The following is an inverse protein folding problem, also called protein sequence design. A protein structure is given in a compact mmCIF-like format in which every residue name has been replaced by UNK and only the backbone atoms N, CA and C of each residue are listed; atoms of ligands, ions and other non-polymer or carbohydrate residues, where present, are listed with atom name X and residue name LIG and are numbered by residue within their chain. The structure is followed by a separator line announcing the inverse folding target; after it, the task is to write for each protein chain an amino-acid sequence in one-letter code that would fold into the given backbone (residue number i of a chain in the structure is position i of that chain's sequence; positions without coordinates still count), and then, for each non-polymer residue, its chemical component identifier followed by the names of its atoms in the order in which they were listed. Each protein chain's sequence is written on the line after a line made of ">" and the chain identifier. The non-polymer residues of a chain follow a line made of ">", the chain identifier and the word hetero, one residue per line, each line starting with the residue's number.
data_IF_305272131771
#
_entry.id   IF_305272131771
#
_cell.length_a   1.000
_cell.length_b   1.000
_cell.length_c   1.000
_cell.angle_alpha   90.00
_cell.angle_beta   90.00
_cell.angle_gamma   90.00
#
_symmetry.space_group_name_H-M   'P 1'
#
loop_
_entity.id
_entity.type
_entity.pdbx_description
1 polymer ?
#
# COMPACT_ATOMS: atom_id res chain seq x y z
N UNK A 1 34.36 -58.99 20.64
CA UNK A 1 33.38 -59.15 22.09
C UNK A 1 32.20 -57.97 21.83
N UNK A 2 31.27 -58.38 21.49
CA UNK A 2 30.41 -57.87 20.65
C UNK A 2 29.02 -57.46 21.66
N UNK A 3 29.33 -55.91 22.12
CA UNK A 3 28.45 -55.32 22.91
C UNK A 3 26.93 -55.35 22.33
N UNK A 4 26.51 -56.00 23.53
CA UNK A 4 24.77 -56.07 23.47
C UNK A 4 24.36 -54.98 23.75
N UNK A 5 23.66 -54.06 22.97
CA UNK A 5 22.73 -52.97 23.00
C UNK A 5 21.31 -53.61 24.06
N UNK A 6 21.20 -52.96 24.63
CA UNK A 6 20.02 -53.47 25.15
C UNK A 6 18.34 -53.25 24.60
N UNK A 7 17.43 -53.69 24.45
CA UNK A 7 16.49 -53.42 23.87
C UNK A 7 15.51 -52.83 24.19
N UNK A 8 15.35 -52.30 25.12
CA UNK A 8 14.78 -51.38 26.52
C UNK A 8 15.74 -49.66 25.76
N UNK A 9 16.81 -49.81 25.57
CA UNK A 9 17.50 -48.58 25.21
C UNK A 9 17.01 -48.09 23.76
N UNK A 10 17.31 -48.70 23.15
CA UNK A 10 16.95 -48.97 21.74
C UNK A 10 15.50 -48.32 21.24
N UNK A 11 14.55 -48.96 22.51
CA UNK A 11 12.93 -48.14 22.25
C UNK A 11 13.49 -47.17 22.63
N UNK A 12 13.93 -46.58 23.86
CA UNK A 12 13.77 -45.46 24.05
C UNK A 12 14.23 -43.91 23.66
N UNK A 13 15.31 -44.73 22.76
CA UNK A 13 16.37 -43.65 21.65
C UNK A 13 15.22 -43.75 20.75
N UNK A 14 14.42 -44.33 19.76
CA UNK A 14 13.38 -44.01 19.15
C UNK A 14 12.78 -43.32 19.18
N UNK A 15 11.72 -43.30 20.38
CA UNK A 15 10.94 -42.32 20.88
C UNK A 15 11.64 -40.94 21.29
N UNK A 16 12.36 -40.73 21.58
CA UNK A 16 13.19 -39.56 22.10
C UNK A 16 13.36 -38.69 20.67
N UNK A 17 13.95 -39.14 19.72
CA UNK A 17 13.72 -38.87 18.54
C UNK A 17 12.71 -38.69 17.99
N UNK A 18 11.59 -39.16 17.67
CA UNK A 18 10.51 -39.16 17.58
C UNK A 18 10.01 -37.95 17.91
N UNK A 19 9.75 -38.05 19.17
CA UNK A 19 9.43 -37.06 19.80
C UNK A 19 10.04 -35.32 19.12
N UNK A 20 11.62 -35.48 19.00
CA UNK A 20 12.69 -34.27 19.14
C UNK A 20 11.69 -33.75 17.77
N UNK A 21 11.90 -34.57 16.32
CA UNK A 21 11.48 -34.27 15.35
C UNK A 21 10.04 -33.91 15.33
N UNK A 22 8.96 -34.00 15.89
CA UNK A 22 7.90 -33.48 15.61
C UNK A 22 7.77 -32.53 16.68
N UNK A 23 8.42 -32.02 17.35
CA UNK A 23 8.69 -30.52 18.34
C UNK A 23 9.16 -29.50 17.04
N UNK A 24 10.32 -30.31 16.60
CA UNK A 24 10.90 -29.18 15.22
C UNK A 24 10.15 -29.04 14.28
N UNK A 25 9.09 -30.37 13.49
CA UNK A 25 8.24 -30.00 12.54
C UNK A 25 7.06 -28.78 13.14
N UNK A 26 6.54 -28.74 14.39
CA UNK A 26 5.89 -27.67 14.69
C UNK A 26 6.11 -26.24 14.94
N UNK A 27 7.54 -26.63 15.28
CA UNK A 27 8.09 -25.06 15.09
C UNK A 27 8.23 -24.03 13.71
N UNK A 28 8.42 -25.28 12.71
CA UNK A 28 8.63 -24.96 11.65
C UNK A 28 7.19 -24.04 10.75
N UNK A 29 5.90 -23.94 11.71
CA UNK A 29 5.22 -23.95 11.26
C UNK A 29 4.92 -22.11 11.22
N UNK A 30 5.77 -21.38 10.10
CA UNK A 30 5.35 -19.97 9.88
C UNK A 30 3.68 -20.10 10.09
N UNK A 31 2.83 -19.32 10.45
CA UNK A 31 1.69 -18.82 9.94
C UNK A 31 1.61 -17.63 9.94
N UNK A 32 1.75 -17.08 8.53
CA UNK A 32 1.49 -15.99 7.62
C UNK A 32 -0.51 -15.60 7.87
N UNK A 33 -0.19 -14.99 9.45
CA UNK A 33 -1.43 -13.46 9.25
C UNK A 33 -0.99 -12.67 8.83
N UNK A 34 -2.36 -12.77 7.66
CA UNK A 34 -2.37 -11.04 7.18
C UNK A 34 -3.22 -10.37 8.07
N UNK A 35 -2.50 -9.72 8.86
CA UNK A 35 -2.84 -8.74 10.30
C UNK A 35 -4.33 -7.73 9.70
N UNK A 36 -5.23 -8.18 9.23
CA UNK A 36 -6.47 -7.28 9.40
C UNK A 36 -7.13 -7.29 10.74
N UNK A 37 -7.09 -5.85 11.42
CA UNK A 37 -6.98 -6.27 12.72
C UNK A 37 -8.80 -6.82 12.51
N UNK A 38 -9.46 -7.71 13.83
CA UNK A 38 -10.93 -7.46 13.30
C UNK A 38 -11.29 -6.21 13.75
N UNK A 39 -11.50 -5.34 13.57
CA UNK A 39 -12.29 -4.08 13.61
C UNK A 39 -11.94 -3.97 12.16
N UNK A 40 -11.09 -3.70 11.72
CA UNK A 40 -11.06 -3.38 10.03
C UNK A 40 -12.04 -4.60 9.10
N UNK A 41 -11.70 -5.91 9.04
CA UNK A 41 -12.57 -6.67 9.10
C UNK A 41 -14.23 -6.71 9.13
N UNK A 42 -14.34 -6.24 10.62
CA UNK A 42 -15.90 -5.53 10.83
C UNK A 42 -16.07 -5.04 10.29
N UNK A 43 -15.67 -3.13 9.39
CA UNK A 43 -15.85 -2.42 8.79
C UNK A 43 -15.99 -2.64 6.92
N UNK A 44 -15.21 -4.17 7.12
CA UNK A 44 -15.43 -4.44 5.71
C UNK A 44 -16.62 -5.09 5.29
N UNK A 45 -17.03 -6.49 6.56
CA UNK A 45 -18.35 -6.95 6.43
C UNK A 45 -19.61 -5.71 6.81
N UNK A 46 -19.65 -4.82 7.20
CA UNK A 46 -20.22 -3.89 7.69
C UNK A 46 -20.74 -2.98 6.66
N UNK A 47 -19.57 -2.39 5.81
CA UNK A 47 -20.05 -2.24 3.93
C UNK A 47 -21.04 -1.74 3.54
N UNK A 48 -21.56 -1.15 3.36
CA UNK A 48 -22.74 -1.32 2.46
C UNK A 48 -22.62 -1.71 0.74
N UNK A 49 -23.24 -2.13 0.34
CA UNK A 49 -23.45 -2.87 -0.94
C UNK A 49 -23.17 -1.53 -1.89
N UNK A 50 -21.29 -1.52 -2.61
CA UNK A 50 -20.91 -0.23 -2.96
C UNK A 50 -21.26 -0.61 -4.90
N UNK A 51 -20.53 0.48 -5.52
CA UNK A 51 -20.59 0.05 -6.96
C UNK A 51 -19.05 -1.11 -6.87
N UNK A 52 -19.14 -2.02 -7.92
CA UNK A 52 -17.73 -2.92 -8.74
C UNK A 52 -16.42 -2.30 -8.69
N UNK A 53 -15.89 -1.90 -8.03
CA UNK A 53 -14.92 -1.28 -8.10
C UNK A 53 -13.45 -2.16 -9.08
N UNK A 54 -13.45 -2.86 -9.45
CA UNK A 54 -12.92 -3.62 -10.64
C UNK A 54 -13.39 -3.15 -11.69
N UNK A 55 -14.60 -2.51 -12.11
CA UNK A 55 -15.36 -2.51 -13.53
C UNK A 55 -14.95 -1.01 -13.51
N UNK A 56 -14.97 -0.29 -12.24
CA UNK A 56 -15.01 1.65 -12.88
C UNK A 56 -13.47 2.20 -12.53
N UNK A 57 -12.60 1.08 -11.58
CA UNK A 57 -11.45 2.04 -11.70
C UNK A 57 -10.49 0.30 -11.62
N UNK A 58 -9.13 1.38 -11.90
CA UNK A 58 -7.85 0.35 -12.39
C UNK A 58 -6.67 0.71 -11.48
N UNK A 59 -6.33 -0.50 -10.64
CA UNK A 59 -5.66 -0.80 -9.99
C UNK A 59 -3.89 -1.17 -10.90
N UNK A 60 -2.86 -0.55 -10.61
CA UNK A 60 -2.07 -0.75 -11.50
C UNK A 60 -0.36 -0.26 -10.08
N UNK A 61 0.05 -1.16 -10.99
CA UNK A 61 1.73 -0.74 -10.49
C UNK A 61 2.44 0.70 -10.89
N UNK A 62 2.73 1.29 -9.95
CA UNK A 62 3.05 2.59 -10.70
C UNK A 62 4.49 2.77 -11.50
N UNK A 63 4.20 3.67 -12.49
CA UNK A 63 5.21 3.77 -13.23
C UNK A 63 7.05 4.38 -12.61
N UNK A 64 7.59 3.84 -12.45
CA UNK A 64 8.39 4.38 -11.99
C UNK A 64 9.44 5.52 -12.66
N UNK A 65 9.31 6.40 -11.54
CA UNK A 65 10.01 7.70 -11.46
C UNK A 65 11.07 8.23 -10.52
N UNK A 66 12.17 9.02 -11.77
CA UNK A 66 13.63 8.97 -10.67
C UNK A 66 14.25 8.08 -10.05
N UNK A 67 15.83 8.27 -10.08
CA UNK A 67 16.51 7.34 -9.72
C UNK A 67 16.53 7.00 -8.33
N UNK A 68 16.47 5.61 -8.06
CA UNK A 68 16.05 5.37 -6.22
C UNK A 68 14.99 6.22 -6.02
N UNK A 69 13.94 5.82 -6.32
CA UNK A 69 12.18 6.47 -5.92
C UNK A 69 12.19 5.02 -5.54
N UNK A 70 11.49 4.85 -3.99
CA UNK A 70 11.05 4.03 -3.18
C UNK A 70 9.99 3.63 -3.48
N UNK A 71 8.81 4.62 -4.31
CA UNK A 71 7.48 4.32 -4.12
C UNK A 71 7.03 3.60 -5.50
N UNK A 72 7.61 2.41 -6.07
CA UNK A 72 7.72 1.63 -7.13
C UNK A 72 6.39 0.59 -6.56
N UNK A 73 5.27 0.35 -5.94
CA UNK A 73 4.78 -0.35 -5.46
C UNK A 73 3.06 0.05 -5.09
N UNK A 74 2.00 -0.37 -5.72
CA UNK A 74 0.78 0.01 -5.39
C UNK A 74 -0.10 -1.33 -4.35
N UNK A 75 -0.42 -1.04 -3.13
CA UNK A 75 -0.64 -2.11 -2.38
C UNK A 75 -2.84 -1.75 -1.94
N UNK A 76 -2.65 -0.95 -3.29
CA UNK A 76 -4.55 -1.10 -2.76
C UNK A 76 -4.45 -2.29 -4.08
N UNK A 77 -5.91 -3.12 -3.15
CA UNK A 77 -6.82 -4.11 -3.07
C UNK A 77 -8.03 -4.53 -3.24
N UNK A 78 -8.56 -4.84 -3.69
CA UNK A 78 -10.52 -4.85 -3.64
C UNK A 78 -10.70 -6.28 -2.39
N UNK A 79 -11.95 -5.84 -1.73
CA UNK A 79 -12.17 -6.56 -0.22
C UNK A 79 -14.21 -7.04 -0.61
N UNK A 80 -14.57 -7.91 -0.29
CA UNK A 80 -15.90 -7.99 -0.43
C UNK A 80 -16.65 -8.31 -2.32
N UNK A 81 -15.86 -9.16 -2.82
CA UNK A 81 -16.48 -9.69 -3.92
C UNK A 81 -16.13 -8.16 -4.95
N UNK A 82 -14.97 -7.52 -4.48
CA UNK A 82 -15.01 -6.03 -5.52
C UNK A 82 -15.54 -4.66 -5.11
N UNK A 83 -16.41 -4.93 -4.25
CA UNK A 83 -17.03 -4.03 -3.48
C UNK A 83 -16.77 -2.91 -2.75
N UNK A 84 -15.54 -3.29 -1.92
CA UNK A 84 -14.65 -2.63 -0.94
C UNK A 84 -13.20 -1.97 -1.44
N UNK A 85 -13.14 -1.29 -1.89
CA UNK A 85 -11.25 -0.60 -1.90
C UNK A 85 -10.42 -0.21 -0.82
N UNK A 86 -9.95 -0.96 -0.66
CA UNK A 86 -8.43 -0.92 0.36
C UNK A 86 -7.55 -0.45 -0.10
N UNK A 87 -7.18 0.84 0.16
CA UNK A 87 -5.91 1.38 -0.60
C UNK A 87 -4.72 1.18 0.18
N UNK A 88 -4.62 0.94 1.43
CA UNK A 88 -3.62 0.65 1.88
C UNK A 88 -4.25 -0.32 3.03
N UNK A 89 -3.29 -1.29 3.70
CA UNK A 89 -3.04 -2.34 5.10
C UNK A 89 -1.64 -2.96 5.45
N UNK A 90 -1.21 -2.34 7.32
CA UNK A 90 -0.19 -2.69 7.53
C UNK A 90 0.77 -1.59 7.22
N UNK A 91 1.81 -1.71 8.11
CA UNK A 91 2.54 -0.50 7.81
C UNK A 91 3.35 -0.28 6.81
N UNK A 92 3.54 1.17 6.20
CA UNK A 92 4.43 1.14 5.23
C UNK A 92 3.81 1.21 4.09
N UNK A 93 2.78 0.93 3.92
CA UNK A 93 1.44 0.59 2.54
C UNK A 93 0.86 1.66 2.62
N UNK A 94 1.07 2.10 0.95
CA UNK A 94 0.41 2.93 0.25
C UNK A 94 -0.50 2.83 -1.17
N UNK A 95 -1.69 3.18 -2.03
CA UNK A 95 -2.08 2.61 -2.88
C UNK A 95 -2.63 3.74 -3.46
N UNK A 96 -3.42 3.47 -4.53
CA UNK A 96 -4.22 4.49 -5.84
C UNK A 96 -5.18 3.34 -6.08
N UNK A 97 -6.41 4.09 -6.85
CA UNK A 97 -7.46 3.41 -7.75
C UNK A 97 -8.01 4.62 -8.54
N UNK A 98 -7.60 4.43 -9.86
CA UNK A 98 -7.40 5.38 -10.61
C UNK A 98 -8.82 5.00 -11.72
N UNK A 99 -9.82 6.14 -11.69
CA UNK A 99 -10.80 6.35 -12.92
C UNK A 99 -10.52 5.50 -14.13
N UNK A 100 -11.91 4.37 -14.40
CA UNK A 100 -11.54 3.51 -15.60
C UNK A 100 -12.26 4.64 -16.87
N UNK A 101 -11.34 5.60 -17.24
CA UNK A 101 -11.80 6.51 -18.28
C UNK A 101 -12.27 6.25 -19.90
N UNK A 102 -11.64 4.76 -19.86
CA UNK A 102 -12.44 3.98 -21.36
C UNK A 102 -13.60 3.16 -20.66
N UNK A 103 -13.78 2.88 -19.45
CA UNK A 103 -14.78 2.44 -18.93
C UNK A 103 -15.96 3.61 -18.73
N UNK A 104 -16.17 4.60 -19.25
CA UNK A 104 -17.04 5.72 -18.94
C UNK A 104 -16.89 6.58 -17.37
N UNK A 105 -15.84 6.15 -16.86
CA UNK A 105 -15.83 6.45 -15.32
C UNK A 105 -15.05 7.79 -15.27
N UNK A 106 -15.76 9.00 -15.47
CA UNK A 106 -14.58 10.22 -15.07
C UNK A 106 -15.82 11.46 -15.22
N UNK A 107 -14.87 12.24 -14.46
CA UNK A 107 -15.56 13.65 -13.67
C UNK A 107 -15.40 14.79 -15.11
N UNK A 108 -17.24 15.19 -15.24
CA UNK A 108 -17.00 16.57 -16.31
C UNK A 108 -17.59 17.42 -15.44
N UNK A 109 -16.27 18.33 -15.62
CA UNK A 109 -16.06 19.20 -14.64
C UNK A 109 -16.93 20.33 -15.23
N UNK A 110 -17.43 20.20 -16.73
CA UNK A 110 -18.66 21.51 -17.13
C UNK A 110 -20.32 20.85 -16.61
N UNK A 111 -20.15 20.11 -15.43
CA UNK A 111 -21.58 19.61 -14.86
C UNK A 111 -21.37 19.54 -13.66
N UNK A 112 -22.64 19.80 -12.85
CA UNK A 112 -22.68 19.66 -11.10
C UNK A 112 -22.80 17.97 -11.43
N UNK A 113 -22.01 17.92 -10.17
CA UNK A 113 -21.60 16.02 -10.09
C UNK A 113 -21.50 15.84 -8.17
N UNK A 114 -22.33 15.05 -7.77
CA UNK A 114 -22.34 14.83 -6.61
C UNK A 114 -21.37 13.35 -6.38
N UNK A 115 -20.36 13.20 -5.48
CA UNK A 115 -19.89 12.25 -4.91
C UNK A 115 -20.08 11.64 -4.00
N UNK A 116 -20.77 10.46 -3.55
CA UNK A 116 -21.22 10.31 -2.26
C UNK A 116 -20.36 8.40 -1.82
N UNK A 117 -20.03 8.47 -0.82
CA UNK A 117 -18.89 7.00 -0.39
C UNK A 117 -19.03 7.13 1.39
N UNK A 118 -18.42 5.80 1.32
CA UNK A 118 -18.39 5.85 2.53
C UNK A 118 -16.52 5.44 2.87
N UNK A 119 -16.14 5.95 4.29
CA UNK A 119 -14.39 5.88 3.81
C UNK A 119 -14.48 5.86 5.87
N UNK A 120 -13.60 4.71 5.52
CA UNK A 120 -13.27 4.42 6.97
C UNK A 120 -11.56 4.19 6.81
N UNK A 121 -11.40 4.63 8.14
CA UNK A 121 -9.89 5.71 8.40
C UNK A 121 -8.66 4.57 9.33
N UNK A 122 -9.45 3.18 9.18
CA UNK A 122 -8.26 2.32 9.97
C UNK A 122 -9.09 2.18 11.65
N UNK A 123 -8.93 1.27 12.66
CA UNK A 123 -9.14 1.34 14.03
C UNK A 123 -8.64 2.21 14.57
N UNK A 124 -9.30 2.73 15.96
CA UNK A 124 -8.44 3.63 17.07
C UNK A 124 -7.73 2.97 17.79
N UNK A 125 -6.92 2.26 17.35
CA UNK A 125 -5.57 1.04 17.84
C UNK A 125 -4.57 2.16 17.92
N UNK A 126 -4.14 2.01 19.47
CA UNK A 126 -2.94 2.86 19.93
C UNK A 126 -1.31 2.81 19.86
N UNK A 127 -1.62 1.69 18.72
CA UNK A 127 -0.03 1.80 17.62
C UNK A 127 -0.13 2.63 16.51
N UNK A 128 0.85 4.04 17.09
CA UNK A 128 0.89 4.86 15.77
C UNK A 128 1.48 4.63 14.87
N UNK A 129 2.52 3.44 14.64
CA UNK A 129 2.64 3.19 13.46
C UNK A 129 1.35 2.22 12.78
N UNK A 130 0.40 1.72 12.80
CA UNK A 130 -0.48 1.30 12.51
C UNK A 130 -1.49 2.30 11.98
N UNK A 131 -1.68 3.57 12.73
CA UNK A 131 -2.08 4.68 12.54
C UNK A 131 -2.29 5.61 11.10
N UNK A 132 -3.21 5.61 9.96
CA UNK A 132 -2.73 6.10 8.84
C UNK A 132 -2.59 7.17 8.62
N UNK A 133 -1.50 7.36 7.35
CA UNK A 133 -1.34 9.08 7.32
C UNK A 133 -2.48 9.81 6.93
N UNK A 134 -3.23 9.09 5.67
CA UNK A 134 -4.55 9.64 5.44
C UNK A 134 -4.97 8.95 4.00
N UNK A 135 -6.30 9.85 3.37
CA UNK A 135 -6.91 9.59 2.28
C UNK A 135 -6.80 10.96 1.41
N UNK A 136 -7.01 10.62 0.07
CA UNK A 136 -6.75 12.20 -1.11
C UNK A 136 -7.56 11.45 -2.07
N UNK A 137 -8.76 12.59 -2.59
CA UNK A 137 -9.31 12.47 -3.39
C UNK A 137 -8.67 13.46 -4.68
N UNK A 138 -8.35 12.84 -5.82
CA UNK A 138 -7.60 13.10 -6.79
C UNK A 138 -8.36 13.47 -7.87
N UNK A 139 -8.08 15.29 -8.47
CA UNK A 139 -8.73 15.10 -10.10
C UNK A 139 -6.92 14.89 -11.05
N UNK A 140 -7.22 14.08 -11.31
CA UNK A 140 -5.91 13.89 -12.73
C UNK A 140 -6.16 13.99 -13.85
N UNK A 141 -4.99 14.50 -14.70
CA UNK A 141 -4.46 13.81 -15.82
C UNK A 141 -3.61 13.92 -16.34
N UNK A 142 -2.60 13.18 -15.42
CA UNK A 142 -1.51 12.58 -15.55
C UNK A 142 -1.72 11.66 -17.51
N UNK A 143 -0.14 11.70 -17.66
CA UNK A 143 0.21 11.13 -18.87
C UNK A 143 0.52 9.29 -18.55
N UNK A 144 0.31 9.25 -17.05
CA UNK A 144 0.75 7.72 -16.11
C UNK A 144 -0.71 7.14 -16.11
N UNK A 145 -1.72 8.17 -16.38
CA UNK A 145 -2.73 7.12 -16.27
C UNK A 145 -2.94 6.51 -14.81
N UNK A 146 -3.48 5.38 -14.63
CA UNK A 146 -3.69 4.53 -13.76
C UNK A 146 -2.59 3.91 -13.10
N UNK A 147 -1.02 4.23 -14.05
CA UNK A 147 -0.11 3.93 -13.26
C UNK A 147 0.41 5.11 -12.15
N UNK A 148 -0.05 6.19 -12.24
CA UNK A 148 -0.12 7.36 -11.47
C UNK A 148 0.21 7.21 -10.08
N UNK A 149 1.39 7.45 -9.39
CA UNK A 149 1.33 6.70 -8.36
C UNK A 149 2.79 7.97 -7.41
N UNK A 150 2.04 8.86 -6.93
CA UNK A 150 2.89 9.82 -6.12
C UNK A 150 4.21 9.67 -4.85
N UNK A 151 4.50 9.88 -3.92
CA UNK A 151 5.31 9.55 -2.88
C UNK A 151 4.29 9.39 -1.41
N UNK A 152 4.58 8.26 -1.05
CA UNK A 152 3.62 7.83 0.19
C UNK A 152 3.94 8.20 1.40
N UNK A 153 3.00 7.71 2.08
CA UNK A 153 3.21 8.37 3.63
C UNK A 153 2.61 9.79 3.94
N UNK A 154 3.46 11.05 4.28
CA UNK A 154 2.93 12.28 4.18
C UNK A 154 2.49 12.72 2.93
N UNK A 155 3.25 11.97 1.76
CA UNK A 155 2.71 12.59 -0.25
C UNK A 155 1.32 11.92 -0.55
N UNK A 156 0.58 10.76 0.58
CA UNK A 156 -0.55 10.38 0.24
C UNK A 156 -0.65 9.81 -0.93
N UNK A 157 0.60 9.65 -1.61
CA UNK A 157 0.00 8.75 -3.45
C UNK A 157 0.07 9.78 -4.05
N UNK A 158 -0.08 11.18 -3.68
CA UNK A 158 0.02 12.34 -4.38
C UNK A 158 1.23 13.44 -4.53
N UNK A 159 1.63 13.74 -3.55
CA UNK A 159 2.47 14.74 -3.76
C UNK A 159 4.18 13.96 -4.23
N UNK A 160 5.25 15.01 -4.85
CA UNK A 160 6.32 14.53 -5.26
C UNK A 160 7.19 14.05 -4.33
N UNK A 161 8.28 13.13 -4.91
CA UNK A 161 9.44 12.18 -4.15
C UNK A 161 10.60 13.38 -3.89
N UNK A 162 10.58 14.04 -2.12
CA UNK A 162 11.76 14.83 -2.19
C UNK A 162 12.83 13.95 -1.63
N UNK A 163 14.01 13.97 -2.52
CA UNK A 163 15.08 13.56 -1.82
C UNK A 163 16.02 13.61 -1.74
N UNK A 164 15.83 14.94 -1.01
CA UNK A 164 16.58 15.76 -0.64
C UNK A 164 17.35 15.79 1.28
N UNK A 165 18.54 15.49 0.78
CA UNK A 165 19.29 15.02 2.10
C UNK A 165 19.64 16.42 2.81
N UNK A 166 19.81 16.32 3.99
CA UNK A 166 20.62 17.52 5.28
C UNK A 166 21.35 17.04 6.05
N UNK A 167 22.37 17.87 6.03
CA UNK A 167 23.65 17.46 7.11
C UNK A 167 23.08 17.20 8.84
N UNK A 168 21.96 16.63 8.95
CA UNK A 168 21.58 16.41 10.19
C UNK A 168 22.40 15.19 11.01
N UNK A 169 23.62 15.61 11.77
CA UNK A 169 23.97 15.15 12.45
C UNK A 169 25.32 14.60 11.74
N UNK A 170 25.80 15.39 10.89
CA UNK A 170 27.18 15.39 10.62
C UNK A 170 27.55 13.55 9.96
N UNK A 171 26.59 12.68 9.55
CA UNK A 171 26.93 11.36 9.13
C UNK A 171 26.87 11.19 7.43
N UNK A 172 26.15 12.40 7.10
CA UNK A 172 26.21 12.70 5.59
C UNK A 172 27.56 13.61 5.19
N UNK A 173 28.04 13.76 4.20
CA UNK A 173 29.34 14.65 3.98
C UNK A 173 28.88 15.22 2.52
N UNK A 174 28.41 15.10 1.63
CA UNK A 174 27.35 16.15 0.48
C UNK A 174 26.24 15.77 0.48
N UNK A 175 25.51 17.15 1.02
CA UNK A 175 24.11 16.76 1.28
C UNK A 175 23.34 17.27 -0.12
N UNK A 176 22.55 16.44 -1.11
CA UNK A 176 21.94 16.38 -2.14
C UNK A 176 20.28 17.34 -2.08
N UNK A 177 20.63 18.38 -2.89
CA UNK A 177 19.66 19.14 -3.28
C UNK A 177 18.75 18.69 -4.36
N UNK A 178 17.41 18.02 -4.53
CA UNK A 178 16.55 17.67 -6.23
C UNK A 178 15.89 19.48 -6.24
N UNK A 179 15.91 19.58 -7.36
CA UNK A 179 15.26 20.66 -8.48
C UNK A 179 13.32 20.60 -8.39
N UNK A 180 13.05 21.68 -8.26
CA UNK A 180 11.50 21.36 -8.08
C UNK A 180 10.91 20.69 -9.33
N UNK A 181 11.86 20.54 -10.27
CA UNK A 181 11.50 19.73 -11.63
C UNK A 181 11.13 18.45 -11.43
N UNK A 182 11.92 17.91 -10.35
CA UNK A 182 12.41 16.56 -9.80
C UNK A 182 11.54 16.02 -8.83
N UNK A 183 11.21 17.15 -7.99
CA UNK A 183 9.85 16.65 -7.43
C UNK A 183 8.24 16.51 -8.09
N UNK A 184 8.04 17.75 -9.32
CA UNK A 184 7.33 18.04 -9.66
C UNK A 184 6.85 16.48 -10.71
N UNK A 185 8.06 16.29 -11.31
CA UNK A 185 8.15 15.01 -12.16
C UNK A 185 7.98 13.62 -11.40
N UNK A 186 8.01 13.36 -10.40
CA UNK A 186 7.62 12.35 -9.42
C UNK A 186 5.86 12.56 -8.91
N UNK A 187 5.58 13.53 -8.31
CA UNK A 187 3.84 13.69 -8.23
C UNK A 187 3.19 13.54 -9.01
N UNK A 188 1.87 12.77 -8.61
CA UNK A 188 0.79 12.81 -9.45
C UNK A 188 0.32 14.37 -9.83
N UNK A 189 0.47 14.58 -11.21
CA UNK A 189 0.53 15.74 -12.33
C UNK A 189 -0.92 15.82 -12.77
N UNK A 190 -1.69 17.23 -12.73
CA UNK A 190 -2.88 17.38 -13.00
C UNK A 190 -2.56 18.78 -14.21
N UNK A 191 -2.88 18.55 -15.55
CA UNK A 191 -2.54 19.44 -16.61
C UNK A 191 -4.29 20.23 -16.55
N UNK A 192 -5.01 21.01 -15.65
CA UNK A 192 -5.90 21.82 -15.93
C UNK A 192 -5.30 22.91 -17.29
N UNK A 193 -5.70 22.52 -18.32
CA UNK A 193 -5.43 23.72 -19.02
C UNK A 193 -6.11 24.78 -18.82
N UNK A 194 -4.93 25.44 -18.23
CA UNK A 194 -5.00 27.16 -17.70
C UNK A 194 -5.51 27.66 -19.31
N UNK A 195 -6.95 27.88 -19.43
CA UNK A 195 -7.06 29.02 -20.04
C UNK A 195 -6.72 30.52 -19.71
N UNK A 196 -5.71 30.99 -20.30
CA UNK A 196 -5.08 32.55 -20.40
C UNK A 196 -5.54 32.89 -19.29
N UNK A 197 -5.55 32.98 -18.05
CA UNK A 197 -5.06 34.46 -17.05
C UNK A 197 -4.69 35.46 -17.92
N UNK A 198 -5.01 35.79 -18.97
CA UNK A 198 -4.87 37.28 -19.44
C UNK A 198 -5.51 37.96 -18.29
N UNK A 199 -4.24 38.77 -17.53
CA UNK A 199 -3.93 40.08 -16.90
C UNK A 199 -4.72 41.31 -18.17
N UNK A 200 -5.97 41.37 -17.83
CA UNK A 200 -6.38 42.59 -18.00
C UNK A 200 -5.23 43.58 -17.24
#
# INVERSE_FOLDING_TARGET
>A
MGKYINPFNLILSFIITFLLIGFLYLYNVSINVLAISDDDQNAIDNAPNGLNVNKHFTIQTPQALGDNNPFDKNYASTQKDGTVLSLASGKGSYGAAWSNVDGGNYININKDQTISAWLYFGSDNSDQGLNSQGMALVLQNDSRGAKAIGAGYQGLGVYGYDKATTDFYATEYNPQNFGTDYIAKTAVQNRLYRQNCRTK
#
